data_IF_177169529669
#
_entry.id   IF_177169529669
#
_cell.length_a   1.000
_cell.length_b   1.000
_cell.length_c   1.000
_cell.angle_alpha   90.00
_cell.angle_beta   90.00
_cell.angle_gamma   90.00
#
_symmetry.space_group_name_H-M   'P 1'
#
loop_
_entity.id
_entity.type
_entity.pdbx_description
1 polymer ?
#
# COMPACT_ATOMS: atom_id res chain seq x y z
N UNK A 1 -10.23 39.89 19.55
CA UNK A 1 -10.87 39.40 21.10
C UNK A 1 -10.70 37.91 20.35
N UNK A 2 -10.51 37.06 21.42
CA UNK A 2 -10.17 35.56 20.95
C UNK A 2 -11.40 34.53 20.45
N UNK A 3 -11.36 34.21 18.94
CA UNK A 3 -11.99 33.36 18.49
C UNK A 3 -12.12 31.84 18.60
N UNK A 4 -11.07 31.16 19.07
CA UNK A 4 -10.93 30.03 19.09
C UNK A 4 -9.73 29.78 20.26
N UNK A 5 -9.65 28.61 20.58
CA UNK A 5 -8.62 27.81 21.00
C UNK A 5 -7.81 26.60 20.74
N UNK A 6 -6.66 26.33 20.17
CA UNK A 6 -6.01 25.77 20.13
C UNK A 6 -5.84 24.24 20.35
N UNK A 7 -6.35 23.47 19.72
CA UNK A 7 -7.23 21.96 20.07
C UNK A 7 -6.13 21.21 20.64
N UNK A 8 -4.69 21.82 20.58
CA UNK A 8 -3.62 21.12 20.67
C UNK A 8 -2.60 21.66 22.30
N UNK A 9 -2.40 22.68 22.32
CA UNK A 9 -1.86 23.30 23.29
C UNK A 9 -2.85 24.09 24.42
N UNK A 10 -3.95 24.62 23.88
CA UNK A 10 -5.00 25.82 24.79
C UNK A 10 -4.70 26.87 24.55
N UNK A 11 -3.77 27.33 23.61
CA UNK A 11 -3.64 29.11 23.81
C UNK A 11 -4.73 29.49 22.95
N UNK A 12 -5.21 30.68 23.14
CA UNK A 12 -6.20 31.51 22.51
C UNK A 12 -5.36 31.99 20.85
N UNK A 13 -6.66 31.82 20.01
CA UNK A 13 -6.48 32.12 18.86
C UNK A 13 -6.72 33.65 17.88
N UNK A 14 -6.41 34.47 17.78
CA UNK A 14 -7.09 35.24 16.47
C UNK A 14 -7.49 34.91 15.78
N UNK A 15 -8.33 35.59 14.55
CA UNK A 15 -8.99 35.42 13.57
C UNK A 15 -7.87 35.34 12.59
N UNK A 16 -7.02 35.89 12.63
CA UNK A 16 -6.08 35.60 11.39
C UNK A 16 -4.83 34.40 11.42
N UNK A 17 -5.25 33.93 13.17
CA UNK A 17 -4.12 33.13 13.64
C UNK A 17 -4.18 31.31 13.79
N UNK A 18 -5.63 31.57 13.04
CA UNK A 18 -6.28 30.56 13.26
C UNK A 18 -6.69 29.26 11.81
N UNK A 19 -5.58 28.80 11.77
CA UNK A 19 -5.23 27.35 10.78
C UNK A 19 -6.27 26.12 11.30
N UNK A 20 -7.17 25.90 10.35
CA UNK A 20 -8.75 24.41 10.58
C UNK A 20 -7.71 23.77 9.66
N UNK A 21 -7.61 22.71 10.64
CA UNK A 21 -7.17 21.16 10.41
C UNK A 21 -8.39 20.31 10.45
N UNK A 22 -9.28 20.28 9.29
CA UNK A 22 -10.37 19.29 9.11
C UNK A 22 -11.52 20.40 9.87
N UNK A 23 -12.04 19.90 11.36
CA UNK A 23 -12.79 20.53 12.19
C UNK A 23 -12.77 21.71 13.21
N UNK A 24 -11.38 21.50 13.15
CA UNK A 24 -10.26 21.94 14.45
C UNK A 24 -9.48 22.95 14.33
N UNK A 25 -9.46 24.33 15.41
CA UNK A 25 -8.54 25.50 15.18
C UNK A 25 -7.20 24.76 15.77
N UNK A 26 -6.34 24.64 14.87
CA UNK A 26 -4.72 24.70 15.18
C UNK A 26 -3.83 25.99 15.01
N UNK A 27 -2.89 26.28 16.51
CA UNK A 27 -2.04 27.52 16.30
C UNK A 27 -1.34 27.28 14.94
N UNK A 28 -0.66 28.23 14.35
CA UNK A 28 0.81 28.08 13.68
C UNK A 28 1.98 27.08 13.27
N UNK A 29 2.59 27.56 15.08
CA UNK A 29 3.82 26.57 15.48
C UNK A 29 2.82 25.17 15.63
N UNK A 30 1.97 24.95 16.18
CA UNK A 30 0.96 23.55 16.06
C UNK A 30 0.75 23.08 14.85
N UNK A 31 0.54 23.85 14.02
CA UNK A 31 0.41 23.40 12.76
C UNK A 31 1.44 23.31 12.03
N UNK A 32 2.60 24.17 12.11
CA UNK A 32 4.06 23.50 10.81
C UNK A 32 4.17 22.45 11.48
N UNK A 33 4.44 22.05 13.02
CA UNK A 33 4.84 20.71 13.75
C UNK A 33 4.03 19.56 13.07
N UNK A 34 2.52 19.86 13.15
CA UNK A 34 1.58 18.65 12.83
C UNK A 34 1.87 18.01 11.34
N UNK A 35 1.94 19.56 10.27
CA UNK A 35 2.85 19.28 9.10
C UNK A 35 4.25 18.24 8.82
N UNK A 36 4.87 18.59 9.72
CA UNK A 36 5.89 18.23 9.23
C UNK A 36 5.85 16.28 9.57
N UNK A 37 4.84 16.31 10.84
CA UNK A 37 4.98 14.78 11.68
C UNK A 37 3.74 14.40 10.50
N UNK A 38 2.94 15.35 9.46
CA UNK A 38 1.89 14.35 8.65
C UNK A 38 2.79 13.83 7.83
N UNK A 39 3.50 14.35 6.79
CA UNK A 39 4.25 13.76 5.82
C UNK A 39 4.31 12.46 5.42
N UNK A 40 3.87 12.10 4.80
CA UNK A 40 4.28 10.00 4.66
C UNK A 40 6.08 10.21 4.46
N UNK A 41 6.33 9.15 4.91
CA UNK A 41 7.61 8.67 4.92
C UNK A 41 8.02 8.46 3.16
N UNK A 42 9.26 8.57 2.41
CA UNK A 42 9.22 8.39 1.49
C UNK A 42 9.72 6.55 1.30
N UNK A 43 9.66 5.98 1.80
CA UNK A 43 9.45 4.88 2.05
C UNK A 43 7.90 4.24 1.85
N UNK A 44 7.06 5.05 2.70
CA UNK A 44 5.58 4.66 2.43
C UNK A 44 5.61 5.09 1.17
N UNK A 45 5.63 5.94 0.18
CA UNK A 45 5.32 6.45 -0.79
C UNK A 45 5.65 5.57 -2.13
N UNK A 46 7.20 4.71 -2.12
CA UNK A 46 7.55 3.61 -2.26
C UNK A 46 6.76 2.38 -3.08
N UNK A 47 6.47 1.80 -1.00
CA UNK A 47 5.58 1.10 -0.85
C UNK A 47 4.33 0.61 -1.66
N UNK A 48 3.24 2.08 -1.34
CA UNK A 48 2.45 2.31 -1.85
C UNK A 48 2.30 2.14 -3.34
N UNK A 49 3.86 2.45 -4.55
CA UNK A 49 3.68 2.28 -5.88
C UNK A 49 4.39 1.31 -5.94
N UNK A 50 5.11 0.26 -5.43
CA UNK A 50 5.16 -0.92 -5.23
C UNK A 50 4.24 -1.97 -5.73
N UNK A 51 2.95 -1.79 -4.24
CA UNK A 51 1.47 -2.39 -4.63
C UNK A 51 1.10 -1.79 -5.88
N UNK A 52 0.43 -1.14 -6.31
CA UNK A 52 -0.08 -0.53 -7.02
C UNK A 52 0.52 -1.09 -8.55
N UNK A 53 1.83 -1.23 -9.14
CA UNK A 53 2.52 -1.72 -9.74
C UNK A 53 2.13 -3.38 -9.90
N UNK A 54 2.13 -4.05 -8.34
CA UNK A 54 2.41 -5.85 -8.29
C UNK A 54 0.67 -5.58 -8.49
N UNK A 55 -0.28 -4.50 -8.11
CA UNK A 55 -1.57 -4.96 -8.49
C UNK A 55 -2.11 -5.08 -9.74
N UNK A 56 -1.54 -4.10 -10.74
CA UNK A 56 -1.90 -3.73 -11.80
C UNK A 56 -0.93 -5.20 -12.69
N UNK A 57 0.14 -5.72 -12.23
CA UNK A 57 0.71 -6.62 -13.18
C UNK A 57 0.15 -8.05 -13.04
N UNK A 58 -1.19 -8.48 -12.25
CA UNK A 58 -1.49 -9.50 -11.55
C UNK A 58 -2.79 -9.83 -12.96
N UNK A 59 -3.60 -8.84 -12.96
CA UNK A 59 -4.49 -9.26 -14.04
C UNK A 59 -4.13 -8.91 -15.20
N UNK A 60 -2.65 -8.22 -15.78
CA UNK A 60 -1.95 -8.44 -17.06
C UNK A 60 -1.43 -9.58 -17.25
N UNK A 61 -0.48 -10.53 -16.53
CA UNK A 61 -0.36 -11.64 -16.39
C UNK A 61 -1.51 -12.96 -16.20
N UNK A 62 -2.92 -12.67 -15.88
CA UNK A 62 -3.92 -13.37 -16.28
C UNK A 62 -4.76 -13.17 -17.46
N UNK A 63 -4.73 -11.92 -17.73
CA UNK A 63 -5.15 -11.30 -19.23
C UNK A 63 -3.74 -11.76 -20.52
N UNK A 64 -3.15 -11.33 -20.17
CA UNK A 64 -1.77 -12.48 -21.37
C UNK A 64 -2.66 -13.34 -22.11
N UNK A 65 -3.07 -13.89 -23.41
CA UNK A 65 -3.53 -14.91 -23.64
C UNK A 65 -1.94 -15.85 -23.45
N UNK A 66 -2.16 -16.78 -22.43
CA UNK A 66 -1.56 -17.99 -22.28
C UNK A 66 -2.03 -18.82 -23.14
N UNK A 67 -2.03 -18.60 -24.45
CA UNK A 67 -2.52 -19.67 -25.36
C UNK A 67 -0.66 -20.90 -24.98
N UNK A 68 -1.41 -22.10 -24.49
CA UNK A 68 -0.47 -22.49 -24.04
C UNK A 68 -0.14 -23.47 -25.57
N UNK A 69 0.52 -23.44 -26.22
CA UNK A 69 0.91 -23.35 -27.33
C UNK A 69 1.89 -24.31 -26.88
N UNK A 70 1.52 -26.03 -26.93
CA UNK A 70 2.70 -26.85 -26.31
C UNK A 70 3.26 -27.57 -27.94
N UNK A 71 4.36 -26.36 -28.29
CA UNK A 71 5.11 -27.05 -29.09
C UNK A 71 6.39 -27.92 -28.55
N UNK A 72 6.00 -29.00 -29.19
CA UNK A 72 6.86 -30.14 -28.58
C UNK A 72 8.49 -30.14 -28.52
N UNK A 73 9.04 -28.96 -29.58
CA UNK A 73 10.03 -28.57 -30.11
C UNK A 73 10.63 -27.43 -29.69
N UNK A 74 9.97 -26.37 -28.62
CA UNK A 74 10.42 -25.09 -28.05
C UNK A 74 9.93 -24.94 -27.10
N UNK A 75 10.18 -25.95 -25.67
CA UNK A 75 10.04 -25.25 -24.62
C UNK A 75 10.61 -24.71 -23.85
N UNK A 76 10.68 -23.38 -24.25
CA UNK A 76 11.32 -22.14 -23.82
C UNK A 76 10.83 -21.51 -23.50
N UNK A 77 10.43 -20.21 -22.62
CA UNK A 77 10.46 -18.81 -22.38
C UNK A 77 8.62 -18.68 -22.17
N UNK A 78 8.18 -18.65 -21.39
CA UNK A 78 6.88 -18.57 -20.97
C UNK A 78 6.60 -19.08 -19.28
N UNK A 79 7.42 -20.01 -18.88
CA UNK A 79 7.38 -20.88 -17.97
C UNK A 79 8.04 -19.81 -16.57
N UNK A 80 9.16 -19.37 -16.60
CA UNK A 80 10.25 -18.68 -16.09
C UNK A 80 8.95 -17.60 -15.30
N UNK A 81 8.35 -16.32 -16.08
CA UNK A 81 7.58 -15.30 -15.66
C UNK A 81 6.64 -15.92 -14.68
N UNK A 82 6.31 -16.94 -14.98
CA UNK A 82 4.96 -17.36 -14.40
C UNK A 82 5.37 -17.88 -13.17
N UNK A 83 6.76 -18.36 -12.89
CA UNK A 83 6.87 -18.66 -11.11
C UNK A 83 7.71 -17.58 -11.29
N UNK A 84 7.92 -16.60 -11.57
CA UNK A 84 9.05 -15.14 -10.66
C UNK A 84 7.97 -14.12 -10.27
N UNK A 85 6.75 -13.75 -11.15
CA UNK A 85 5.60 -13.26 -10.66
C UNK A 85 4.98 -13.26 -9.17
N UNK A 86 4.52 -14.17 -8.87
CA UNK A 86 4.13 -14.79 -7.72
C UNK A 86 4.93 -14.57 -6.74
N UNK A 87 6.24 -14.75 -6.63
CA UNK A 87 7.38 -14.54 -5.99
C UNK A 87 7.82 -12.40 -5.24
N UNK A 88 7.97 -12.23 -6.64
CA UNK A 88 7.75 -10.57 -6.61
C UNK A 88 6.79 -10.32 -5.71
N UNK A 89 5.73 -10.40 -6.35
CA UNK A 89 4.05 -10.15 -5.81
C UNK A 89 4.43 -10.36 -4.25
N UNK A 90 4.55 -11.45 -3.43
CA UNK A 90 5.21 -11.65 -2.04
C UNK A 90 5.64 -10.97 -1.70
N UNK A 91 7.06 -10.71 -2.56
CA UNK A 91 8.17 -9.67 -1.62
C UNK A 91 7.28 -8.25 -1.51
N UNK A 92 6.96 -7.83 -2.86
CA UNK A 92 5.70 -6.52 -2.53
C UNK A 92 4.58 -6.71 -1.07
N UNK A 93 4.35 -7.73 -0.79
CA UNK A 93 3.30 -7.52 -0.20
C UNK A 93 3.79 -7.65 0.64
N UNK A 94 4.92 -8.29 1.43
CA UNK A 94 6.36 -8.56 2.80
C UNK A 94 6.64 -6.66 3.22
N UNK A 95 6.48 -6.43 2.17
CA UNK A 95 7.29 -5.03 1.91
C UNK A 95 6.11 -3.93 2.72
N UNK A 96 5.22 -4.27 2.11
CA UNK A 96 4.43 -2.93 1.74
C UNK A 96 4.00 -3.01 3.58
N UNK A 97 3.57 -4.30 3.58
CA UNK A 97 3.19 -4.83 4.90
C UNK A 97 3.63 -4.47 5.66
N UNK A 98 4.75 -4.63 6.08
CA UNK A 98 5.90 -4.33 7.20
C UNK A 98 6.20 -2.48 7.31
N UNK A 99 6.20 -2.09 5.89
CA UNK A 99 6.68 -0.49 5.97
C UNK A 99 4.98 0.28 6.45
N UNK A 100 4.16 -0.31 5.87
CA UNK A 100 2.73 0.42 6.37
C UNK A 100 2.94 0.05 7.96
N UNK A 101 2.99 -0.98 8.82
CA UNK A 101 2.40 -1.17 9.97
C UNK A 101 3.54 -0.80 11.02
N UNK A 102 5.15 -0.56 10.06
CA UNK A 102 5.71 0.27 10.98
C UNK A 102 5.48 1.94 10.94
N UNK A 103 4.73 2.50 10.19
CA UNK A 103 4.47 3.85 10.00
C UNK A 103 3.21 3.75 10.59
N UNK A 104 1.78 3.04 10.60
CA UNK A 104 0.80 2.98 11.28
C UNK A 104 1.11 2.80 13.23
N UNK A 105 2.09 2.70 13.57
CA UNK A 105 2.56 2.18 14.70
C UNK A 105 3.29 3.37 15.54
N UNK A 106 3.90 4.27 14.37
CA UNK A 106 4.70 5.59 14.85
C UNK A 106 3.90 6.31 14.80
N UNK A 107 2.45 6.46 13.61
CA UNK A 107 1.25 7.68 13.71
C UNK A 107 0.44 7.36 15.16
N UNK A 108 0.33 6.46 15.61
CA UNK A 108 -0.42 5.80 16.67
C UNK A 108 -0.24 6.42 18.06
N UNK A 109 1.40 6.34 18.03
CA UNK A 109 2.36 6.89 19.20
C UNK A 109 2.02 8.82 19.03
N UNK A 110 1.92 8.70 17.98
CA UNK A 110 1.79 10.17 17.58
C UNK A 110 0.15 11.05 17.54
N UNK A 111 -1.06 10.02 18.12
CA UNK A 111 -2.38 10.33 18.13
C UNK A 111 -2.70 12.07 17.33
N UNK A 112 -2.10 11.79 16.12
CA UNK A 112 -2.46 12.72 15.55
C UNK A 112 -2.91 12.20 13.99
N UNK A 113 -4.70 12.73 13.38
CA UNK A 113 -4.84 12.80 11.96
C UNK A 113 -4.44 13.05 11.07
N UNK A 114 -3.63 12.55 9.92
CA UNK A 114 -2.41 12.40 8.88
C UNK A 114 -2.84 12.29 7.83
N UNK A 115 -2.33 12.53 6.56
CA UNK A 115 -2.94 11.63 5.51
C UNK A 115 -1.78 10.71 5.36
N UNK A 116 -0.90 10.76 6.07
CA UNK A 116 0.02 9.14 5.66
C UNK A 116 -0.56 8.30 6.67
N UNK A 117 -1.40 8.52 7.63
CA UNK A 117 -2.24 7.26 8.48
C UNK A 117 -3.15 6.91 7.52
N UNK A 118 -3.73 7.91 6.50
CA UNK A 118 -4.81 7.18 5.13
C UNK A 118 -4.22 6.58 4.49
N UNK A 119 -3.07 6.93 4.46
CA UNK A 119 -1.61 6.24 3.17
C UNK A 119 -1.60 4.87 3.32
N UNK A 120 -0.94 4.95 4.66
CA UNK A 120 -0.25 4.11 5.38
C UNK A 120 -1.18 2.28 5.69
N UNK A 121 -2.73 2.94 5.98
CA UNK A 121 -3.98 2.01 5.75
C UNK A 121 -4.15 1.73 4.19
N UNK A 122 -4.32 2.19 3.59
CA UNK A 122 -4.35 1.97 2.02
C UNK A 122 -3.43 0.90 1.40
N UNK A 123 -2.23 1.55 1.57
CA UNK A 123 -0.87 0.33 1.55
C UNK A 123 -1.02 -1.07 2.12
N UNK A 124 -1.86 -1.17 3.02
CA UNK A 124 -1.85 -2.23 3.87
C UNK A 124 -3.29 -3.04 3.78
N UNK A 125 -4.43 -2.42 2.60
CA UNK A 125 -5.56 -2.78 1.98
C UNK A 125 -4.72 -3.03 0.81
N UNK A 126 -4.57 -2.56 0.34
CA UNK A 126 -3.81 -3.44 -1.00
C UNK A 126 -2.75 -4.10 -0.83
N UNK A 127 -1.95 -4.09 0.12
CA UNK A 127 -1.39 -5.55 0.25
C UNK A 127 -2.06 -6.76 0.42
N UNK A 128 -3.56 -6.55 1.48
CA UNK A 128 -4.02 -7.82 1.65
C UNK A 128 -4.73 -8.45 0.22
N UNK A 129 -5.20 -7.25 -0.43
CA UNK A 129 -5.73 -7.60 -1.67
C UNK A 129 -4.60 -8.57 -2.78
N UNK A 130 -3.21 -7.53 -2.54
CA UNK A 130 -2.10 -8.41 -3.80
C UNK A 130 -2.16 -9.95 -3.47
N UNK A 131 -2.34 -10.22 -1.78
CA UNK A 131 -2.05 -11.49 -1.46
C UNK A 131 -3.13 -12.51 -1.69
N UNK A 132 -4.12 -11.88 -1.50
CA UNK A 132 -5.69 -12.68 -2.29
C UNK A 132 -4.98 -13.32 -3.59
N UNK A 133 -4.56 -12.39 -4.56
CA UNK A 133 -4.32 -12.32 -5.57
C UNK A 133 -3.10 -13.58 -6.12
N UNK A 134 -1.91 -13.38 -4.85
CA UNK A 134 -0.62 -14.45 -5.49
C UNK A 134 -1.69 -15.64 -4.84
N UNK A 135 -2.40 -15.66 -3.58
CA UNK A 135 -2.91 -17.24 -3.86
C UNK A 135 -3.96 -17.43 -4.19
N UNK A 136 -4.54 -17.18 -5.35
CA UNK A 136 -5.35 -17.16 -6.04
C UNK A 136 -5.05 -18.35 -7.70
N UNK A 137 -3.49 -16.90 -8.30
CA UNK A 137 -2.86 -17.60 -8.98
C UNK A 137 -1.86 -18.64 -8.79
N UNK A 138 -1.24 -18.84 -7.21
CA UNK A 138 -0.77 -19.85 -6.90
C UNK A 138 -2.17 -21.47 -7.06
N UNK A 139 -2.90 -21.02 -6.41
CA UNK A 139 -4.21 -22.26 -6.33
C UNK A 139 -4.44 -22.71 -8.35
N UNK A 140 -4.09 -21.86 -8.95
CA UNK A 140 -4.85 -22.15 -10.46
C UNK A 140 -3.40 -22.76 -11.09
N UNK A 141 -2.28 -22.16 -11.19
CA UNK A 141 -1.17 -23.09 -11.55
C UNK A 141 -0.84 -24.50 -10.78
N UNK A 142 -1.74 -24.70 -9.37
CA UNK A 142 -1.33 -26.16 -8.80
C UNK A 142 -2.39 -26.57 -9.49
N UNK A 143 -3.56 -26.54 -9.76
CA UNK A 143 -4.93 -27.12 -10.28
C UNK A 143 -4.14 -27.59 -12.11
N UNK A 144 -3.65 -26.51 -12.48
CA UNK A 144 -2.77 -27.20 -13.80
C UNK A 144 -1.66 -28.04 -13.38
N UNK A 145 -1.45 -28.11 -12.59
CA UNK A 145 0.01 -28.88 -12.83
C UNK A 145 -0.18 -30.39 -12.43
N UNK A 146 -2.01 -30.46 -11.52
CA UNK A 146 -2.37 -31.63 -10.69
C UNK A 146 -3.30 -31.93 -11.87
N UNK A 147 -3.56 -31.45 -12.65
CA UNK A 147 -4.46 -31.71 -13.58
C UNK A 147 -3.73 -32.15 -15.14
N UNK A 148 -2.22 -31.85 -15.13
CA UNK A 148 -1.44 -32.77 -16.21
C UNK A 148 -1.26 -33.69 -15.93
N UNK A 149 -0.65 -34.13 -14.08
CA UNK A 149 -0.16 -35.39 -13.79
C UNK A 149 -1.00 -35.97 -13.52
N UNK A 150 -2.31 -35.88 -13.34
CA UNK A 150 -3.33 -37.12 -13.38
C UNK A 150 -4.17 -37.42 -14.57
N UNK A 151 -3.50 -36.89 -16.06
CA UNK A 151 -3.68 -37.23 -17.27
C UNK A 151 -2.79 -38.45 -17.04
#
# INVERSE_FOLDING_TARGET
MAVATCARCGTFLCGECTELIGETAACADCFALLHRRGTPSWALTLALGLQGVALVSAPLVLLLPFQVRIDTGQATIVLPLLRRVPVLNLLAFGAGWFMASRELRRLERADLPSRARTMARATRVLAVINLGFVLLQGLLVLRLLLGLFGR
#
